data_IF_665099964482
#
_entry.id   IF_665099964482
#
_cell.length_a   1.000
_cell.length_b   1.000
_cell.length_c   1.000
_cell.angle_alpha   90.00
_cell.angle_beta   90.00
_cell.angle_gamma   90.00
#
_symmetry.space_group_name_H-M   'P 1'
#
loop_
_entity.id
_entity.type
_entity.pdbx_description
1 polymer ?
#
# COMPACT_ATOMS: atom_id res chain seq x y z
N UNK A 1 -44.24 5.46 -57.81
CA UNK A 1 -45.10 5.06 -56.76
C UNK A 1 -44.03 4.82 -55.80
N UNK A 2 -42.79 4.10 -55.85
CA UNK A 2 -41.74 3.57 -55.00
C UNK A 2 -40.66 4.85 -54.22
N UNK A 3 -40.49 6.01 -54.99
CA UNK A 3 -40.11 7.00 -54.44
C UNK A 3 -41.10 7.69 -52.74
N UNK A 4 -41.99 7.27 -53.22
CA UNK A 4 -43.22 7.99 -52.00
C UNK A 4 -43.05 7.03 -50.99
N UNK A 5 -43.19 5.61 -51.45
CA UNK A 5 -42.95 4.17 -50.40
C UNK A 5 -41.27 4.77 -49.39
N UNK A 6 -40.28 4.75 -49.99
CA UNK A 6 -38.84 5.06 -49.79
C UNK A 6 -39.01 6.28 -48.58
N UNK A 7 -39.92 7.06 -49.16
CA UNK A 7 -39.87 8.56 -48.12
C UNK A 7 -40.61 7.97 -47.12
N UNK A 8 -41.98 7.53 -47.23
CA UNK A 8 -42.71 7.48 -46.00
C UNK A 8 -41.85 6.29 -45.25
N UNK A 9 -41.04 5.61 -45.61
CA UNK A 9 -40.32 4.60 -44.92
C UNK A 9 -39.11 5.50 -44.36
N UNK A 10 -38.41 6.34 -44.62
CA UNK A 10 -37.16 6.92 -43.98
C UNK A 10 -37.88 8.05 -42.89
N UNK A 11 -39.16 8.40 -43.27
CA UNK A 11 -40.13 9.21 -41.94
C UNK A 11 -40.34 8.03 -41.03
N UNK A 12 -40.93 7.39 -40.90
CA UNK A 12 -41.07 6.21 -40.19
C UNK A 12 -39.58 5.46 -39.11
N UNK A 13 -38.72 5.36 -40.34
CA UNK A 13 -37.40 5.29 -39.53
C UNK A 13 -36.96 6.36 -38.64
N UNK A 14 -36.99 7.67 -38.79
CA UNK A 14 -36.12 9.08 -38.14
C UNK A 14 -37.71 9.03 -37.08
N UNK A 15 -38.72 8.78 -36.97
CA UNK A 15 -40.24 8.73 -35.84
C UNK A 15 -39.33 7.64 -34.94
N UNK A 16 -39.39 6.57 -35.12
CA UNK A 16 -39.06 5.42 -34.23
C UNK A 16 -37.18 5.71 -33.54
N UNK A 17 -35.94 6.21 -34.27
CA UNK A 17 -35.20 6.45 -33.93
C UNK A 17 -35.38 7.78 -33.09
N UNK A 18 -36.25 8.46 -32.87
CA UNK A 18 -36.86 9.95 -32.21
C UNK A 18 -36.82 9.14 -30.91
N UNK A 19 -38.21 8.28 -30.94
CA UNK A 19 -38.15 7.36 -29.46
C UNK A 19 -37.70 7.04 -29.02
N UNK A 20 -36.37 5.91 -29.42
CA UNK A 20 -35.41 5.47 -29.09
C UNK A 20 -34.71 6.55 -28.35
N UNK A 21 -34.09 7.26 -29.27
CA UNK A 21 -33.09 8.34 -28.49
C UNK A 21 -34.22 8.92 -27.30
N UNK A 22 -35.25 9.22 -26.96
CA UNK A 22 -36.06 9.64 -25.93
C UNK A 22 -35.82 8.94 -24.95
N UNK A 23 -36.66 7.52 -25.25
CA UNK A 23 -36.29 6.44 -24.02
C UNK A 23 -34.75 6.42 -23.64
N UNK A 24 -33.89 6.41 -24.40
CA UNK A 24 -32.64 6.68 -24.09
C UNK A 24 -31.76 7.31 -23.14
N UNK A 25 -32.84 8.76 -23.53
CA UNK A 25 -31.91 9.65 -22.81
C UNK A 25 -31.92 9.53 -21.26
N UNK A 26 -32.65 9.00 -20.10
CA UNK A 26 -32.41 8.47 -19.32
C UNK A 26 -31.19 7.81 -18.67
N UNK A 27 -30.53 7.06 -19.86
CA UNK A 27 -29.66 5.81 -19.31
C UNK A 27 -28.13 6.53 -18.72
N UNK A 28 -28.38 6.07 -17.48
CA UNK A 28 -27.02 6.19 -16.97
C UNK A 28 -26.22 5.46 -17.34
N UNK A 29 -25.23 5.66 -17.94
CA UNK A 29 -24.06 5.18 -18.30
C UNK A 29 -23.37 5.12 -17.30
N UNK A 30 -23.50 3.71 -16.43
CA UNK A 30 -22.44 3.65 -15.41
C UNK A 30 -21.24 3.68 -15.76
N UNK A 31 -19.97 4.01 -16.13
CA UNK A 31 -18.96 3.84 -16.24
C UNK A 31 -18.56 3.03 -15.74
N UNK A 32 -18.75 1.42 -15.01
CA UNK A 32 -18.01 0.39 -14.86
C UNK A 32 -16.50 0.30 -14.69
N UNK A 33 -15.74 0.57 -15.88
CA UNK A 33 -14.42 0.54 -15.61
C UNK A 33 -13.95 0.99 -14.52
N UNK A 34 -13.38 -0.08 -14.16
CA UNK A 34 -12.58 0.19 -12.98
C UNK A 34 -11.06 0.79 -13.04
N UNK A 35 -11.21 2.40 -13.29
CA UNK A 35 -10.29 2.61 -12.40
C UNK A 35 -9.71 2.30 -11.22
N UNK A 36 -8.93 1.15 -11.91
CA UNK A 36 -7.73 0.77 -10.42
C UNK A 36 -6.81 2.37 -11.23
N UNK A 37 -7.05 3.52 -10.67
CA UNK A 37 -6.64 4.37 -10.17
C UNK A 37 -5.47 3.41 -9.25
N UNK A 38 -4.03 3.54 -10.05
CA UNK A 38 -3.19 3.66 -8.50
C UNK A 38 -2.81 4.36 -7.64
N UNK A 39 -4.54 5.13 -7.22
CA UNK A 39 -3.92 5.06 -5.59
C UNK A 39 -3.74 4.18 -5.26
N UNK A 40 -2.69 3.85 -4.91
CA UNK A 40 -1.60 3.97 -4.22
C UNK A 40 -2.31 4.75 -3.30
N UNK A 41 -3.60 5.55 -2.19
CA UNK A 41 -3.47 5.93 -1.10
C UNK A 41 -2.00 5.49 -0.91
N UNK A 42 -1.01 6.64 -1.26
CA UNK A 42 0.15 6.73 -0.22
C UNK A 42 -0.86 7.35 1.11
N UNK A 43 -1.01 6.66 1.87
CA UNK A 43 -1.43 6.67 3.54
C UNK A 43 -0.27 7.52 3.39
N UNK A 44 -0.17 9.05 3.02
CA UNK A 44 1.15 9.69 3.52
C UNK A 44 0.54 9.53 5.30
N UNK A 45 1.39 8.55 5.33
CA UNK A 45 1.04 8.13 7.02
C UNK A 45 2.26 8.99 7.06
N UNK A 46 2.11 10.11 8.35
CA UNK A 46 2.73 11.35 8.44
C UNK A 46 3.67 10.29 9.57
N UNK A 47 4.84 10.36 9.18
CA UNK A 47 6.01 9.42 9.86
C UNK A 47 6.39 10.44 10.95
N UNK A 48 5.82 11.06 11.93
CA UNK A 48 6.51 11.89 12.45
C UNK A 48 7.95 11.65 12.20
N UNK A 49 8.90 12.88 11.87
CA UNK A 49 10.28 12.95 11.88
C UNK A 49 10.72 12.84 13.49
N UNK A 50 10.80 11.63 13.69
CA UNK A 50 11.20 11.23 15.00
C UNK A 50 12.58 11.25 14.85
N UNK A 51 13.71 12.48 15.84
CA UNK A 51 14.82 12.69 15.83
C UNK A 51 15.17 12.25 17.26
N UNK A 52 15.71 10.57 16.77
CA UNK A 52 15.97 9.75 18.06
C UNK A 52 17.29 10.63 19.01
N UNK A 53 17.10 11.22 20.37
CA UNK A 53 17.94 12.01 21.11
C UNK A 53 19.59 11.17 20.97
N UNK A 54 20.43 11.93 21.41
CA UNK A 54 21.81 11.24 21.67
C UNK A 54 22.01 9.70 22.31
N UNK A 55 21.30 9.91 23.64
CA UNK A 55 20.95 9.28 24.86
C UNK A 55 20.27 7.82 24.41
N UNK A 56 19.22 8.28 23.30
CA UNK A 56 18.14 6.82 22.80
C UNK A 56 19.03 6.18 21.75
N UNK A 57 19.90 6.96 21.02
CA UNK A 57 21.13 6.40 19.96
C UNK A 57 21.78 5.52 20.39
N UNK A 58 22.59 5.80 21.93
CA UNK A 58 23.61 5.37 22.75
C UNK A 58 23.03 3.94 23.25
N UNK A 59 21.86 3.89 23.48
CA UNK A 59 20.88 2.90 24.21
C UNK A 59 21.16 2.00 23.37
N UNK A 60 19.92 2.29 21.97
CA UNK A 60 20.17 1.29 21.25
C UNK A 60 21.31 0.50 20.37
N UNK A 61 22.35 1.30 20.09
CA UNK A 61 23.32 1.14 19.85
C UNK A 61 24.11 0.10 21.00
N UNK A 62 24.26 0.09 22.50
CA UNK A 62 24.29 -0.86 23.62
C UNK A 62 23.67 -2.01 23.42
N UNK A 63 22.40 -2.02 22.73
CA UNK A 63 21.30 -3.11 22.79
C UNK A 63 21.73 -3.90 21.98
N UNK A 64 22.44 -4.13 21.10
CA UNK A 64 23.36 -4.24 19.86
C UNK A 64 24.73 -4.73 19.46
N UNK A 65 25.19 -4.07 20.82
CA UNK A 65 26.58 -4.46 20.84
C UNK A 65 27.12 -5.74 20.99
N UNK A 66 27.58 -6.24 20.03
CA UNK A 66 28.37 -7.77 20.59
C UNK A 66 28.95 -8.08 21.57
N UNK A 67 30.21 -7.40 22.33
CA UNK A 67 30.30 -7.19 23.44
C UNK A 67 29.54 -7.58 24.27
N UNK A 68 28.49 -6.50 24.61
CA UNK A 68 27.37 -6.80 25.97
C UNK A 68 26.73 -8.06 25.50
N UNK A 69 26.35 -8.25 24.49
CA UNK A 69 25.47 -9.75 24.19
C UNK A 69 26.50 -10.94 24.54
N UNK A 70 27.55 -10.88 24.37
CA UNK A 70 28.30 -12.03 25.09
C UNK A 70 28.78 -11.76 26.43
N UNK A 71 29.18 -10.66 26.82
CA UNK A 71 29.01 -11.13 28.20
C UNK A 71 27.81 -11.01 29.39
N UNK A 72 27.15 -11.12 28.55
CA UNK A 72 25.53 -11.55 29.23
C UNK A 72 25.20 -12.70 29.17
N UNK A 73 26.23 -13.61 28.52
CA UNK A 73 25.80 -15.05 28.00
C UNK A 73 24.55 -15.40 26.67
N UNK A 74 25.03 -14.24 26.05
CA UNK A 74 23.78 -14.33 24.96
C UNK A 74 24.20 -14.61 23.36
N UNK A 75 23.50 -15.17 22.71
CA UNK A 75 24.13 -14.87 20.96
C UNK A 75 23.21 -14.17 20.16
N UNK A 76 23.92 -13.83 19.42
CA UNK A 76 23.18 -13.20 18.29
C UNK A 76 22.91 -14.27 16.61
N UNK A 77 21.77 -14.73 16.41
CA UNK A 77 21.51 -15.82 15.50
C UNK A 77 21.35 -14.99 14.56
N UNK A 78 21.92 -16.05 13.31
CA UNK A 78 21.53 -15.25 11.96
C UNK A 78 20.40 -14.53 11.41
N UNK A 79 18.84 -15.27 11.61
CA UNK A 79 18.36 -14.31 12.22
C UNK A 79 18.19 -12.70 12.73
N UNK A 80 18.66 -12.44 13.29
CA UNK A 80 18.66 -11.19 14.03
C UNK A 80 18.06 -11.66 15.34
N UNK A 81 17.89 -12.66 15.56
CA UNK A 81 17.90 -12.88 17.18
C UNK A 81 18.46 -13.15 18.31
N UNK A 82 18.15 -12.81 19.51
CA UNK A 82 19.04 -12.78 20.78
C UNK A 82 18.79 -14.43 21.49
N UNK A 83 19.50 -15.61 21.93
CA UNK A 83 19.31 -16.37 22.67
C UNK A 83 20.35 -16.36 23.66
N UNK A 84 19.79 -16.91 24.78
CA UNK A 84 20.72 -16.99 26.25
C UNK A 84 21.47 -18.47 25.96
N UNK A 85 22.50 -18.53 26.71
CA UNK A 85 22.85 -19.69 26.95
C UNK A 85 22.46 -20.84 26.67
N UNK A 86 21.27 -21.27 27.49
CA UNK A 86 20.42 -22.03 27.63
C UNK A 86 19.13 -22.40 26.27
N UNK A 87 19.51 -21.67 25.22
CA UNK A 87 19.20 -21.89 23.73
C UNK A 87 17.27 -20.97 24.04
N UNK A 88 17.42 -20.46 25.11
CA UNK A 88 15.94 -19.67 25.53
C UNK A 88 15.71 -18.50 24.76
N UNK A 89 15.00 -17.84 23.48
CA UNK A 89 14.95 -16.71 23.26
C UNK A 89 14.51 -15.68 24.36
N UNK A 90 15.54 -14.57 24.27
CA UNK A 90 15.81 -13.48 24.70
C UNK A 90 14.50 -12.17 23.84
N UNK A 91 15.33 -12.14 22.43
CA UNK A 91 14.52 -11.11 22.08
C UNK A 91 14.02 -12.00 20.34
N UNK A 92 13.14 -11.44 19.53
CA UNK A 92 12.55 -12.22 18.55
C UNK A 92 13.40 -11.95 17.19
N UNK A 93 13.36 -12.75 16.54
CA UNK A 93 13.69 -12.92 14.98
C UNK A 93 13.60 -11.25 14.68
N UNK A 94 14.64 -10.92 13.73
CA UNK A 94 14.86 -9.35 13.68
C UNK A 94 14.95 -8.40 14.49
N UNK A 95 15.20 -8.75 15.77
CA UNK A 95 15.36 -7.90 16.92
C UNK A 95 16.41 -6.71 16.31
N UNK A 96 18.11 -7.29 16.30
CA UNK A 96 19.40 -6.27 15.54
C UNK A 96 18.89 -6.03 14.59
N UNK A 97 18.37 -6.59 12.91
CA UNK A 97 18.11 -5.95 12.20
C UNK A 97 17.33 -4.92 12.57
N UNK A 98 15.97 -4.63 13.40
CA UNK A 98 15.33 -3.42 13.45
C UNK A 98 15.66 -2.66 14.14
N UNK A 99 16.63 -2.78 15.09
CA UNK A 99 17.32 -1.42 15.81
C UNK A 99 18.61 -1.29 14.27
N UNK A 100 19.13 -1.58 13.82
CA UNK A 100 19.75 -1.41 12.82
C UNK A 100 19.27 -0.22 12.05
N UNK A 101 18.32 -0.84 11.31
CA UNK A 101 17.21 -0.30 10.24
C UNK A 101 17.01 1.17 10.78
N UNK A 102 16.69 1.61 12.35
CA UNK A 102 15.37 2.76 13.52
C UNK A 102 17.33 3.24 13.09
N UNK A 103 18.80 2.91 13.47
CA UNK A 103 19.67 3.87 13.93
C UNK A 103 19.87 4.30 12.51
N UNK A 104 20.06 3.89 11.18
CA UNK A 104 20.23 4.23 9.91
C UNK A 104 19.21 5.19 9.13
N UNK A 105 17.72 5.51 10.00
CA UNK A 105 17.28 6.19 9.16
C UNK A 105 17.26 7.19 9.67
N UNK A 106 17.93 7.60 10.94
CA UNK A 106 17.75 8.89 11.69
C UNK A 106 18.46 9.67 11.03
N UNK A 107 19.27 9.27 9.78
CA UNK A 107 20.40 10.27 8.90
C UNK A 107 19.73 11.28 8.17
#
# INVERSE_FOLDING_TARGET
>A
AEVGLLLAEVKQLRGENRILKALNKDKIIIDRSMHIGNHTTSNIEFIPNFTLATAEKHALHQAINPQIIEDNGWSIQKNGSILNENGRKIFEAYFVSAIKKVLDSDH
#
